data_IF_123744051229
#
_entry.id   IF_123744051229
#
_cell.length_a   1.000
_cell.length_b   1.000
_cell.length_c   1.000
_cell.angle_alpha   90.00
_cell.angle_beta   90.00
_cell.angle_gamma   90.00
#
_symmetry.space_group_name_H-M   'P 1'
#
loop_
_entity.id
_entity.type
_entity.pdbx_description
1 polymer ?
#
# COMPACT_ATOMS: atom_id res chain seq x y z
N UNK A 1 25.60 -28.71 8.57
CA UNK A 1 25.64 -28.37 7.16
C UNK A 1 24.89 -29.39 6.08
N UNK A 2 23.64 -28.44 5.00
CA UNK A 2 23.59 -27.11 4.95
C UNK A 2 23.02 -27.50 3.23
N UNK A 3 21.69 -28.02 3.09
CA UNK A 3 21.03 -28.06 1.98
C UNK A 3 19.94 -27.07 1.75
N UNK A 4 20.65 -26.00 1.66
CA UNK A 4 19.73 -25.29 0.82
C UNK A 4 18.90 -25.08 -0.22
N UNK A 5 18.22 -25.82 -0.14
CA UNK A 5 17.27 -25.65 -2.16
C UNK A 5 16.92 -24.62 -1.69
N UNK A 6 17.45 -23.87 -3.06
CA UNK A 6 16.40 -22.01 -3.27
C UNK A 6 14.89 -22.43 -3.38
N UNK A 7 13.86 -22.23 -2.05
CA UNK A 7 12.58 -22.41 -2.48
C UNK A 7 11.94 -21.21 -3.68
N UNK A 8 11.26 -21.66 -4.21
CA UNK A 8 10.83 -21.22 -5.73
C UNK A 8 10.02 -19.63 -5.58
N UNK A 9 10.81 -18.32 -5.81
CA UNK A 9 10.53 -17.61 -6.08
C UNK A 9 9.49 -17.21 -7.26
N UNK A 10 7.95 -17.74 -6.95
CA UNK A 10 7.31 -17.34 -8.65
C UNK A 10 5.87 -16.33 -8.03
N UNK A 11 6.29 -15.35 -8.58
CA UNK A 11 4.70 -14.06 -8.63
C UNK A 11 5.65 -12.82 -8.62
N UNK A 12 7.05 -12.71 -9.05
CA UNK A 12 7.28 -11.35 -9.67
C UNK A 12 6.48 -11.34 -11.32
N UNK A 13 4.82 -10.87 -11.22
CA UNK A 13 4.26 -10.60 -12.41
C UNK A 13 5.38 -9.01 -12.92
N UNK A 14 6.01 -9.34 -13.62
CA UNK A 14 6.85 -8.51 -14.75
C UNK A 14 5.96 -7.83 -15.24
N UNK A 15 5.77 -6.40 -14.78
CA UNK A 15 4.88 -5.72 -16.01
C UNK A 15 5.66 -5.27 -17.52
N UNK A 16 5.45 -5.51 -18.50
CA UNK A 16 6.31 -5.12 -19.51
C UNK A 16 5.66 -4.54 -20.29
N UNK A 17 5.43 -3.18 -20.56
CA UNK A 17 4.92 -2.05 -20.89
C UNK A 17 5.41 -2.58 -22.31
N UNK A 18 4.36 -2.62 -23.00
CA UNK A 18 4.07 -3.12 -24.79
C UNK A 18 3.13 -2.77 -25.16
N UNK A 19 2.92 -1.21 -26.43
CA UNK A 19 1.99 -1.43 -27.01
C UNK A 19 0.47 -0.52 -25.99
N UNK A 20 0.55 0.72 -26.23
CA UNK A 20 -0.72 1.44 -26.39
C UNK A 20 -2.29 1.35 -25.83
N UNK A 21 -2.29 1.52 -24.57
CA UNK A 21 -3.61 1.42 -23.75
C UNK A 21 -2.60 1.84 -22.82
N UNK A 22 -2.79 3.18 -22.20
CA UNK A 22 -2.28 3.79 -21.19
C UNK A 22 -3.99 3.79 -20.17
N UNK A 23 -4.51 2.85 -20.33
CA UNK A 23 -5.41 2.38 -19.12
C UNK A 23 -4.17 2.27 -18.15
N UNK A 24 -4.41 3.63 -16.84
CA UNK A 24 -3.72 2.94 -15.65
C UNK A 24 -4.82 2.32 -15.08
N UNK A 25 -4.29 1.24 -15.27
CA UNK A 25 -5.25 -0.26 -13.94
C UNK A 25 -4.23 -0.03 -12.86
N UNK A 26 -2.99 0.71 -12.52
CA UNK A 26 -2.50 0.76 -11.56
C UNK A 26 -1.56 2.14 -11.16
N UNK A 27 -1.99 3.20 -10.18
CA UNK A 27 -0.98 3.59 -9.50
C UNK A 27 0.40 3.55 -8.68
N UNK A 28 1.37 3.09 -9.31
CA UNK A 28 2.61 2.81 -8.52
C UNK A 28 3.02 4.50 -8.01
N UNK A 29 3.05 4.96 -6.90
CA UNK A 29 4.04 5.99 -6.09
C UNK A 29 4.75 5.42 -5.80
N UNK A 30 6.45 6.56 -6.14
CA UNK A 30 7.74 6.24 -5.49
C UNK A 30 8.15 7.15 -5.29
N UNK A 31 8.83 7.34 -3.79
CA UNK A 31 9.81 8.43 -3.97
C UNK A 31 10.77 8.61 -3.69
N UNK A 32 11.65 9.27 -4.88
CA UNK A 32 12.99 9.16 -5.26
C UNK A 32 13.52 10.66 -4.61
N UNK A 33 14.57 11.14 -4.18
CA UNK A 33 15.32 11.74 -3.36
C UNK A 33 16.15 12.57 -4.76
N UNK A 34 16.64 13.87 -4.31
CA UNK A 34 16.99 14.94 -4.84
C UNK A 34 17.98 14.31 -6.12
N UNK A 35 19.10 13.66 -4.99
CA UNK A 35 20.72 13.31 -4.88
C UNK A 35 20.15 11.86 -6.14
N UNK A 36 19.14 10.83 -5.87
CA UNK A 36 18.54 10.00 -6.54
C UNK A 36 18.12 10.43 -8.26
N UNK A 37 16.96 11.84 -7.88
CA UNK A 37 16.68 11.99 -9.16
C UNK A 37 17.10 12.61 -9.93
N UNK A 38 19.20 13.26 -9.72
CA UNK A 38 19.57 14.16 -10.69
C UNK A 38 20.40 12.96 -11.60
N UNK A 39 20.72 11.70 -10.70
CA UNK A 39 21.43 10.63 -11.18
C UNK A 39 20.10 10.03 -12.33
N UNK A 40 18.75 9.97 -12.26
CA UNK A 40 17.78 9.01 -13.04
C UNK A 40 17.40 9.96 -14.06
N UNK A 41 17.91 11.38 -13.95
CA UNK A 41 18.00 12.45 -15.51
C UNK A 41 18.75 12.12 -15.91
N UNK A 42 20.46 12.17 -15.50
CA UNK A 42 21.12 11.77 -16.18
C UNK A 42 21.01 10.59 -17.51
N UNK A 43 20.60 9.92 -16.28
CA UNK A 43 20.75 8.12 -16.95
C UNK A 43 19.26 7.92 -17.96
N UNK A 44 18.21 8.83 -17.65
CA UNK A 44 17.18 9.12 -19.21
C UNK A 44 17.47 10.19 -19.81
N UNK A 45 18.52 11.03 -20.51
CA UNK A 45 19.45 10.98 -21.03
C UNK A 45 20.06 10.03 -21.99
N UNK A 46 20.38 9.06 -21.46
CA UNK A 46 20.38 7.67 -22.63
C UNK A 46 19.84 7.22 -22.58
N UNK A 47 19.75 5.98 -23.46
CA UNK A 47 17.89 4.57 -23.44
C UNK A 47 18.19 3.64 -22.02
N UNK A 48 17.81 4.50 -21.05
CA UNK A 48 17.86 3.43 -19.77
C UNK A 48 16.19 2.80 -19.80
N UNK A 49 16.43 1.52 -19.18
CA UNK A 49 15.40 0.75 -18.91
C UNK A 49 15.07 0.71 -17.37
N UNK A 50 14.37 1.33 -16.51
CA UNK A 50 13.93 1.65 -15.42
C UNK A 50 12.98 0.01 -15.07
N UNK A 51 13.68 -0.82 -14.17
CA UNK A 51 13.00 -1.89 -13.05
C UNK A 51 12.24 -1.41 -11.78
N UNK A 52 11.50 -1.39 -11.47
CA UNK A 52 11.01 -0.80 -10.59
C UNK A 52 10.31 -2.42 -9.62
N UNK A 53 11.08 -2.52 -8.98
CA UNK A 53 10.79 -3.78 -7.68
C UNK A 53 10.29 -3.67 -6.42
N UNK A 54 9.45 -3.37 -5.87
CA UNK A 54 8.72 -3.42 -4.76
C UNK A 54 8.92 -4.29 -3.82
N UNK A 55 8.90 -5.25 -2.86
CA UNK A 55 8.94 -6.30 -1.65
C UNK A 55 7.57 -5.65 -1.20
N UNK A 56 6.82 -6.78 -1.02
CA UNK A 56 5.21 -6.13 -0.46
C UNK A 56 5.81 -6.55 1.27
N UNK A 57 5.36 -5.38 2.05
CA UNK A 57 5.86 -5.52 3.94
C UNK A 57 5.13 -6.83 4.12
N UNK A 58 5.33 -8.42 3.76
CA UNK A 58 5.00 -9.43 4.28
C UNK A 58 3.89 -10.34 4.33
N UNK A 59 2.74 -9.17 4.21
CA UNK A 59 1.13 -9.26 4.93
C UNK A 59 1.17 -9.44 5.89
N UNK A 60 2.15 -9.16 6.90
CA UNK A 60 2.17 -9.56 8.46
C UNK A 60 1.49 -8.43 9.11
N UNK A 61 0.37 -8.90 9.80
CA UNK A 61 -0.39 -8.06 10.50
C UNK A 61 0.56 -7.94 12.09
N UNK A 62 0.52 -6.14 12.00
CA UNK A 62 1.66 -5.40 13.09
C UNK A 62 1.04 -5.59 14.33
N UNK A 63 1.82 -6.05 15.56
CA UNK A 63 1.83 -6.79 16.72
C UNK A 63 0.76 -5.31 17.79
N UNK A 64 1.22 -4.38 17.15
CA UNK A 64 0.37 -3.11 17.90
C UNK A 64 -1.05 -2.92 17.10
N UNK A 65 -1.53 -3.74 15.94
CA UNK A 65 -2.45 -3.43 15.73
C UNK A 65 -3.67 -3.86 15.80
N UNK A 66 -4.69 -2.94 16.36
CA UNK A 66 -6.21 -3.42 17.56
C UNK A 66 -6.84 -4.82 16.96
N UNK A 67 -7.14 -5.88 17.81
CA UNK A 67 -7.99 -6.56 17.09
C UNK A 67 -9.43 -6.99 17.53
N UNK A 68 -10.51 -7.28 17.15
CA UNK A 68 -11.86 -7.24 17.83
C UNK A 68 -12.07 -8.40 18.48
N UNK A 69 -13.10 -8.66 19.02
CA UNK A 69 -14.49 -7.46 18.67
C UNK A 69 -14.61 -6.30 18.95
N UNK A 70 -14.94 -5.38 19.00
CA UNK A 70 -15.51 -4.08 19.92
C UNK A 70 -16.25 -4.08 20.92
N UNK A 71 -16.49 -3.23 21.77
CA UNK A 71 -16.64 -3.14 23.18
C UNK A 71 -18.43 -3.95 22.82
N UNK A 72 -19.10 -3.76 21.76
CA UNK A 72 -20.62 -4.04 21.57
C UNK A 72 -20.61 -5.20 20.85
N UNK A 73 -19.61 -5.68 20.88
CA UNK A 73 -19.20 -7.33 19.81
C UNK A 73 -19.48 -7.27 18.47
N UNK A 74 -19.05 -5.94 17.88
CA UNK A 74 -19.14 -5.73 16.61
C UNK A 74 -17.90 -6.61 15.98
N UNK A 75 -17.70 -7.12 14.73
CA UNK A 75 -16.56 -6.78 14.07
C UNK A 75 -16.12 -5.58 13.66
N UNK A 76 -14.85 -5.44 14.81
CA UNK A 76 -13.66 -5.30 13.73
C UNK A 76 -12.31 -5.29 13.84
N UNK A 77 -11.15 -4.49 12.87
CA UNK A 77 -11.19 -3.44 11.85
C UNK A 77 -12.58 -4.07 10.60
N UNK A 78 -12.84 -3.09 9.66
CA UNK A 78 -13.78 -3.50 8.90
C UNK A 78 -13.07 -4.31 7.30
N UNK A 79 -11.54 -3.62 7.24
CA UNK A 79 -10.88 -4.14 6.81
C UNK A 79 -9.44 -3.44 7.14
N UNK A 80 -7.72 -3.74 6.28
CA UNK A 80 -6.82 -3.54 7.13
C UNK A 80 -5.75 -2.99 6.27
N UNK A 81 -4.66 -2.06 6.06
CA UNK A 81 -3.93 -1.21 4.81
C UNK A 81 -2.37 -1.35 5.88
N UNK A 82 -1.68 -0.95 4.49
CA UNK A 82 -0.42 -0.85 5.32
C UNK A 82 -0.13 0.29 6.21
N UNK A 83 0.21 0.34 7.51
CA UNK A 83 1.08 1.40 8.46
C UNK A 83 1.91 1.09 9.25
N UNK A 84 2.82 0.27 8.72
CA UNK A 84 4.34 -0.38 9.14
C UNK A 84 5.42 0.64 8.20
N UNK A 85 6.49 1.44 8.93
CA UNK A 85 7.37 1.80 8.00
C UNK A 85 6.99 2.96 7.24
N UNK A 86 5.90 3.42 7.33
CA UNK A 86 5.24 4.60 5.90
C UNK A 86 6.15 5.44 6.07
N UNK A 87 6.45 6.35 4.85
CA UNK A 87 7.12 7.78 4.77
C UNK A 87 6.31 9.28 4.77
N UNK A 88 5.52 9.63 5.56
CA UNK A 88 5.04 10.76 5.44
C UNK A 88 5.72 12.11 5.59
N UNK A 89 4.94 13.08 5.24
CA UNK A 89 5.80 14.50 5.70
C UNK A 89 5.78 14.73 6.97
N UNK A 90 6.72 15.59 7.41
CA UNK A 90 6.77 16.24 8.65
C UNK A 90 7.56 17.34 8.61
N UNK A 91 6.95 18.21 9.99
CA UNK A 91 7.72 20.00 9.64
C UNK A 91 8.89 19.71 9.90
N UNK A 92 9.89 20.99 8.92
CA UNK A 92 11.07 20.57 8.92
C UNK A 92 11.81 21.20 10.29
N UNK A 93 11.29 21.81 11.35
CA UNK A 93 11.80 21.79 12.38
C UNK A 93 11.55 20.99 13.40
N UNK A 94 11.55 19.64 13.32
CA UNK A 94 11.45 18.10 13.89
C UNK A 94 12.39 17.60 12.51
N UNK A 95 12.68 17.69 11.52
CA UNK A 95 13.20 16.79 10.92
C UNK A 95 13.59 17.88 9.69
N UNK A 96 14.89 17.71 9.09
CA UNK A 96 15.37 18.58 8.41
C UNK A 96 14.99 18.13 7.16
N UNK A 97 14.89 16.74 6.52
CA UNK A 97 14.35 16.27 5.69
C UNK A 97 13.03 16.32 5.04
N UNK A 98 12.54 17.27 6.11
CA UNK A 98 10.98 17.13 5.59
C UNK A 98 9.93 16.31 5.94
N UNK A 99 10.74 15.40 5.79
CA UNK A 99 9.98 13.25 5.83
C UNK A 99 10.17 12.59 7.25
N UNK A 100 9.30 11.89 7.34
CA UNK A 100 9.96 10.89 8.63
C UNK A 100 9.27 9.21 8.21
N UNK A 101 9.63 8.19 8.65
CA UNK A 101 8.57 6.99 8.76
C UNK A 101 8.57 6.40 10.02
N UNK A 102 7.27 6.34 9.75
CA UNK A 102 5.93 5.98 10.89
C UNK A 102 5.25 4.83 10.91
N UNK A 103 5.10 4.13 12.29
CA UNK A 103 4.39 2.57 12.11
C UNK A 103 3.20 3.25 13.22
N UNK A 104 2.19 2.46 12.42
CA UNK A 104 0.82 2.59 13.46
C UNK A 104 -0.84 2.98 12.61
N UNK A 105 -1.68 2.51 13.10
CA UNK A 105 -3.11 2.41 12.07
C UNK A 105 -3.01 4.06 12.13
N UNK A 106 -2.59 5.17 12.66
CA UNK A 106 -2.58 6.09 11.99
C UNK A 106 -1.84 6.87 10.93
N UNK A 107 -1.21 5.41 9.98
CA UNK A 107 -0.83 5.59 8.76
C UNK A 107 -1.26 5.05 7.96
N UNK A 108 -2.02 4.05 8.46
CA UNK A 108 -2.88 3.03 7.43
C UNK A 108 -4.66 4.23 7.35
N UNK A 109 -5.14 4.65 8.21
CA UNK A 109 -5.98 5.58 7.93
C UNK A 109 -5.95 6.86 7.00
N UNK A 110 -5.13 7.37 6.93
CA UNK A 110 -5.03 8.33 6.03
C UNK A 110 -5.08 7.54 4.67
N UNK A 111 -4.25 6.56 4.28
CA UNK A 111 -4.18 5.78 3.38
C UNK A 111 -5.78 5.30 2.56
N UNK A 112 -6.21 4.58 3.45
CA UNK A 112 -7.90 4.26 3.35
C UNK A 112 -8.98 5.59 2.66
N UNK A 113 -8.49 6.71 3.63
CA UNK A 113 -9.11 7.34 3.43
C UNK A 113 -8.58 8.58 1.79
N UNK A 114 -7.66 8.37 1.69
CA UNK A 114 -7.72 8.75 0.29
C UNK A 114 -7.74 7.62 -1.13
N UNK A 115 -7.81 6.34 -0.84
CA UNK A 115 -8.36 5.96 -1.91
C UNK A 115 -10.05 5.76 -1.65
N UNK A 116 -10.50 6.35 -0.63
CA UNK A 116 -11.93 6.61 -0.76
C UNK A 116 -12.53 7.63 -1.63
N UNK A 117 -11.45 8.44 -1.62
CA UNK A 117 -11.45 9.63 -2.19
C UNK A 117 -11.43 10.21 -3.37
N UNK A 118 -10.26 9.38 -4.01
CA UNK A 118 -10.32 8.73 -5.08
C UNK A 118 -11.23 7.84 -6.02
N UNK A 119 -11.99 7.36 -5.04
CA UNK A 119 -13.02 6.17 -5.34
C UNK A 119 -14.16 6.89 -5.97
N UNK A 120 -14.51 8.02 -5.01
CA UNK A 120 -15.52 9.10 -5.25
C UNK A 120 -15.46 9.65 -5.92
N UNK A 121 -14.42 10.30 -6.47
CA UNK A 121 -14.04 11.20 -7.71
C UNK A 121 -14.35 10.27 -9.23
N UNK A 122 -14.05 9.08 -8.52
CA UNK A 122 -14.10 8.02 -10.62
C UNK A 122 -16.16 8.24 -9.97
N UNK A 123 -16.43 7.86 -9.38
CA UNK A 123 -18.42 7.55 -8.63
C UNK A 123 -19.10 8.90 -7.84
N UNK A 124 -18.89 9.78 -8.80
CA UNK A 124 -19.34 11.14 -7.57
C UNK A 124 -20.95 11.24 -6.95
N UNK A 125 -21.79 9.73 -7.67
CA UNK A 125 -23.08 9.37 -7.50
C UNK A 125 -23.46 8.80 -6.61
N UNK A 126 -22.06 7.45 -5.89
CA UNK A 126 -22.26 7.00 -4.66
C UNK A 126 -21.70 7.41 -3.34
N UNK A 127 -22.79 7.24 -2.45
CA UNK A 127 -22.80 7.82 -1.05
C UNK A 127 -21.61 7.20 -0.37
N UNK A 128 -21.03 7.69 0.77
CA UNK A 128 -20.04 6.95 1.91
C UNK A 128 -19.57 5.42 2.20
N UNK A 129 -21.19 4.96 2.16
CA UNK A 129 -21.94 3.93 2.75
C UNK A 129 -21.30 3.03 1.95
N UNK A 130 -21.57 2.88 -0.28
CA UNK A 130 -21.61 3.04 -0.80
C UNK A 130 -20.14 2.28 -1.12
N UNK A 131 -19.60 3.11 -1.35
CA UNK A 131 -17.58 3.63 -1.36
C UNK A 131 -16.93 2.56 -0.05
N UNK A 132 -17.80 2.91 1.33
CA UNK A 132 -17.16 1.82 2.19
C UNK A 132 -16.69 0.66 2.17
N UNK A 133 -18.52 0.09 1.64
CA UNK A 133 -18.54 -1.55 0.76
C UNK A 133 -18.34 -1.96 0.32
N UNK A 134 -17.77 -1.03 -0.98
CA UNK A 134 -17.02 -1.50 -1.85
C UNK A 134 -15.43 -1.68 -1.85
N UNK A 135 -14.45 -0.90 -1.02
CA UNK A 135 -13.75 -1.05 -0.56
C UNK A 135 -13.35 -2.36 -0.02
N UNK A 136 -14.21 -2.35 1.28
CA UNK A 136 -14.13 -3.86 1.92
C UNK A 136 -14.58 -4.84 1.21
N UNK A 137 -15.54 -4.93 -0.04
CA UNK A 137 -15.65 -5.75 -0.79
C UNK A 137 -14.38 -6.36 -2.29
N UNK A 138 -13.84 -5.09 -2.07
CA UNK A 138 -12.74 -5.94 -2.67
C UNK A 138 -11.10 -5.62 -2.37
N UNK A 139 -11.20 -5.95 -0.80
CA UNK A 139 -10.51 -5.55 -0.08
C UNK A 139 -9.67 -7.58 -0.19
N UNK A 140 -8.57 -7.44 -0.21
CA UNK A 140 -7.69 -8.68 -0.60
C UNK A 140 -7.36 -9.70 0.95
N UNK A 141 -8.08 -10.98 0.78
CA UNK A 141 -7.84 -11.51 2.16
C UNK A 141 -6.41 -11.94 2.59
N UNK A 142 -6.01 -11.99 3.29
CA UNK A 142 -4.44 -12.37 3.91
C UNK A 142 -4.47 -13.95 4.50
N UNK A 143 -4.02 -14.61 4.11
CA UNK A 143 -4.06 -16.10 4.95
C UNK A 143 -2.89 -16.25 6.01
N UNK A 144 -3.84 -16.73 6.98
CA UNK A 144 -3.37 -17.05 8.10
C UNK A 144 -3.67 -15.97 9.35
N UNK A 145 -4.59 -15.49 8.53
CA UNK A 145 -4.88 -14.08 9.91
C UNK A 145 -6.25 -14.19 9.81
N UNK A 146 -7.00 -13.89 11.36
CA UNK A 146 -8.00 -13.85 11.76
C UNK A 146 -8.69 -12.88 11.03
N UNK A 147 -10.17 -12.89 11.29
CA UNK A 147 -10.94 -12.08 10.56
C UNK A 147 -11.37 -11.24 11.31
N UNK A 148 -11.08 -10.96 12.76
CA UNK A 148 -11.26 -10.43 14.14
C UNK A 148 -9.52 -9.39 13.62
N UNK A 149 -8.61 -9.99 13.29
CA UNK A 149 -7.33 -8.92 13.02
C UNK A 149 -7.71 -8.35 11.73
N UNK A 150 -7.59 -8.82 10.52
CA UNK A 150 -7.85 -8.03 9.39
C UNK A 150 -9.49 -7.85 8.43
N UNK A 151 -10.42 -8.22 9.47
CA UNK A 151 -11.32 -7.51 9.03
C UNK A 151 -12.25 -8.40 7.73
N UNK A 152 -12.22 -7.62 6.25
CA UNK A 152 -12.49 -8.34 4.91
C UNK A 152 -11.01 -8.37 4.60
N UNK A 153 -10.25 -8.08 4.89
CA UNK A 153 -8.77 -8.33 4.15
C UNK A 153 -8.08 -6.77 4.23
N UNK A 154 -6.81 -7.08 3.59
CA UNK A 154 -6.08 -5.82 3.14
C UNK A 154 -6.79 -4.86 1.98
N UNK A 155 -6.50 -3.80 1.88
CA UNK A 155 -7.28 -2.63 0.86
C UNK A 155 -6.73 -2.99 -0.43
N UNK A 156 -7.04 -2.85 -1.69
CA UNK A 156 -7.05 -3.58 -3.42
C UNK A 156 -7.66 -2.40 -3.76
N UNK A 157 -7.36 -1.39 -4.45
CA UNK A 157 -7.90 -0.49 -4.89
C UNK A 157 -7.34 -0.41 -6.54
#
# INVERSE_FOLDING_TARGET
PGDGAPVAADSARRLQGADGDLRMDHLVVTGVDRIQGQELIELAAQKAQVTLSGRDSSDEMAAFSSRGPDQNQRLKPDLVAPGVDIRSTVPKSIVASGAWRMSGTSMASPLVAGSAALLRQLRPERSATEIGAELTGTAHRLGGVDTIAQGAGRLDV
#
